data_IF_536272059057
#
_entry.id   IF_536272059057
#
_cell.length_a   1.000
_cell.length_b   1.000
_cell.length_c   1.000
_cell.angle_alpha   90.00
_cell.angle_beta   90.00
_cell.angle_gamma   90.00
#
_symmetry.space_group_name_H-M   'P 1'
#
loop_
_entity.id
_entity.type
_entity.pdbx_description
1 polymer ?
#
# COMPACT_ATOMS: atom_id res chain seq x y z
N UNK A 1 -53.42 26.30 7.33
CA UNK A 1 -53.22 25.19 6.26
C UNK A 1 -52.32 25.27 5.33
N UNK A 2 -51.52 24.69 5.62
CA UNK A 2 -50.01 24.44 4.81
C UNK A 2 -49.32 23.48 5.66
N UNK A 3 -48.85 22.34 5.01
CA UNK A 3 -48.99 21.60 3.61
C UNK A 3 -47.39 21.15 3.85
N UNK A 4 -46.52 20.26 4.52
CA UNK A 4 -44.99 19.97 4.96
C UNK A 4 -45.38 18.93 4.17
N UNK A 5 -44.36 18.67 3.14
CA UNK A 5 -44.15 16.95 2.45
C UNK A 5 -43.67 15.94 3.21
N UNK A 6 -44.67 15.00 3.02
CA UNK A 6 -44.23 13.59 3.45
C UNK A 6 -43.11 12.47 2.39
N UNK A 7 -41.61 13.29 2.21
CA UNK A 7 -40.44 12.77 1.23
C UNK A 7 -39.52 12.93 2.60
N UNK A 8 -39.43 12.75 3.40
CA UNK A 8 -37.98 12.39 4.48
C UNK A 8 -38.44 10.88 4.80
N UNK A 9 -39.32 10.50 5.00
CA UNK A 9 -39.68 9.11 5.70
C UNK A 9 -39.51 7.64 4.89
N UNK A 10 -39.28 7.99 3.64
CA UNK A 10 -39.57 6.76 2.91
C UNK A 10 -37.84 6.60 1.98
N UNK A 11 -36.97 7.32 2.49
CA UNK A 11 -35.30 6.96 2.53
C UNK A 11 -34.78 6.24 3.33
N UNK A 12 -35.22 6.22 4.88
CA UNK A 12 -34.89 5.61 5.73
C UNK A 12 -34.92 4.40 6.30
N UNK A 13 -35.75 3.74 5.52
CA UNK A 13 -36.46 2.26 5.01
C UNK A 13 -35.67 1.45 4.32
N UNK A 14 -35.31 1.84 3.62
CA UNK A 14 -34.54 0.89 2.48
C UNK A 14 -33.29 1.00 2.50
N UNK A 15 -32.72 1.57 3.73
CA UNK A 15 -31.10 1.09 4.36
C UNK A 15 -31.23 0.24 5.23
N UNK A 16 -32.45 0.02 5.86
CA UNK A 16 -32.83 -0.80 7.63
C UNK A 16 -33.23 -2.40 6.58
N UNK A 17 -33.68 -2.70 5.39
CA UNK A 17 -33.85 -3.61 4.52
C UNK A 17 -32.66 -4.60 3.68
N UNK A 18 -31.53 -4.00 4.02
CA UNK A 18 -30.47 -4.29 3.35
C UNK A 18 -29.73 -5.11 4.32
N UNK A 19 -30.00 -5.49 5.60
CA UNK A 19 -29.04 -5.57 6.61
C UNK A 19 -30.09 -6.97 7.54
N UNK A 20 -31.03 -7.46 6.73
CA UNK A 20 -32.17 -8.21 7.39
C UNK A 20 -32.36 -9.55 5.97
N UNK A 21 -31.74 -9.48 4.86
CA UNK A 21 -32.05 -10.46 3.94
C UNK A 21 -31.12 -11.83 3.64
N UNK A 22 -30.29 -11.86 4.78
CA UNK A 22 -29.50 -12.99 4.12
C UNK A 22 -29.30 -14.08 5.17
N UNK A 23 -30.50 -14.87 5.83
CA UNK A 23 -30.45 -15.56 6.64
C UNK A 23 -30.97 -17.19 5.96
N UNK A 24 -29.91 -17.23 5.35
CA UNK A 24 -30.39 -18.59 4.79
C UNK A 24 -28.90 -19.76 4.79
N UNK A 25 -29.67 -21.22 5.56
CA UNK A 25 -28.24 -21.77 6.05
C UNK A 25 -27.56 -22.39 4.98
N UNK A 26 -26.57 -21.76 4.53
CA UNK A 26 -25.27 -21.96 3.66
C UNK A 26 -24.95 -23.30 4.13
N UNK A 27 -24.91 -24.45 3.41
CA UNK A 27 -24.01 -25.70 4.03
C UNK A 27 -22.93 -25.97 4.17
N UNK A 28 -21.84 -26.48 5.00
CA UNK A 28 -20.58 -25.82 5.23
C UNK A 28 -19.81 -27.27 4.29
N UNK A 29 -19.65 -27.20 2.77
CA UNK A 29 -18.53 -27.78 2.86
C UNK A 29 -17.81 -27.32 1.17
N UNK A 30 -16.16 -27.17 1.80
CA UNK A 30 -15.00 -26.61 0.92
C UNK A 30 -14.74 -25.07 1.57
N UNK A 31 -15.66 -24.17 1.95
CA UNK A 31 -14.77 -23.02 2.28
C UNK A 31 -14.76 -22.97 3.38
N UNK A 32 -14.33 -23.76 3.94
CA UNK A 32 -14.12 -23.73 6.01
C UNK A 32 -12.48 -23.72 6.54
N UNK A 33 -11.86 -24.35 4.79
CA UNK A 33 -10.30 -24.21 5.31
C UNK A 33 -9.93 -22.68 4.74
N UNK A 34 -11.08 -22.05 3.87
CA UNK A 34 -11.11 -20.89 3.18
C UNK A 34 -10.04 -20.16 4.64
N UNK A 35 -11.28 -20.27 5.68
CA UNK A 35 -11.53 -18.68 6.99
C UNK A 35 -10.55 -19.43 8.00
N UNK A 36 -9.95 -20.55 7.70
CA UNK A 36 -8.79 -20.63 9.47
C UNK A 36 -7.61 -20.02 9.00
N UNK A 37 -7.22 -19.43 7.74
CA UNK A 37 -6.29 -18.98 7.13
C UNK A 37 -6.12 -17.74 8.19
N UNK A 38 -7.59 -16.96 7.12
CA UNK A 38 -7.46 -15.13 7.22
C UNK A 38 -7.84 -15.13 8.96
N UNK A 39 -8.39 -16.00 9.80
CA UNK A 39 -8.58 -15.51 10.98
C UNK A 39 -7.02 -16.03 11.59
N UNK A 40 -6.39 -16.59 11.34
CA UNK A 40 -5.40 -16.93 11.60
C UNK A 40 -4.38 -15.72 11.33
N UNK A 41 -4.22 -15.05 9.80
CA UNK A 41 -3.67 -13.85 9.68
C UNK A 41 -3.75 -12.70 10.40
N UNK A 42 -5.46 -12.13 10.59
CA UNK A 42 -5.87 -11.49 11.01
C UNK A 42 -6.08 -11.71 12.34
N UNK A 43 -5.62 -12.35 13.26
CA UNK A 43 -6.30 -12.66 15.03
C UNK A 43 -5.54 -10.79 15.87
N UNK A 44 -5.85 -10.65 16.24
CA UNK A 44 -5.33 -9.20 16.65
C UNK A 44 -4.90 -9.27 18.08
N UNK A 45 -4.11 -8.26 18.28
CA UNK A 45 -2.98 -8.76 19.66
C UNK A 45 -3.41 -8.23 20.93
N UNK A 46 -4.48 -7.41 20.44
CA UNK A 46 -5.61 -7.14 22.07
C UNK A 46 -6.84 -7.68 22.44
N UNK A 47 -7.62 -7.76 23.65
CA UNK A 47 -8.35 -8.55 23.86
C UNK A 47 -9.87 -8.58 23.37
N UNK A 48 -9.86 -9.47 22.66
CA UNK A 48 -11.35 -9.91 21.84
C UNK A 48 -12.69 -10.52 22.29
N UNK A 49 -13.59 -9.86 22.02
CA UNK A 49 -14.90 -10.87 22.62
C UNK A 49 -15.02 -11.75 21.29
N UNK A 50 -15.02 -11.38 19.90
CA UNK A 50 -15.23 -12.71 18.64
C UNK A 50 -14.73 -11.84 17.69
N UNK A 51 -13.97 -13.07 17.01
CA UNK A 51 -13.07 -12.86 15.53
C UNK A 51 -14.18 -13.69 14.49
N UNK A 52 -14.90 -13.35 13.50
CA UNK A 52 -15.43 -14.40 12.28
C UNK A 52 -14.77 -13.90 11.03
N UNK A 53 -15.08 -14.96 9.99
CA UNK A 53 -15.10 -14.44 8.57
C UNK A 53 -16.48 -14.91 8.24
N UNK A 54 -16.84 -13.49 7.59
CA UNK A 54 -17.87 -13.74 7.00
C UNK A 54 -18.27 -13.77 5.64
N UNK A 55 -19.27 -14.36 4.82
CA UNK A 55 -18.91 -14.37 3.33
C UNK A 55 -19.23 -12.62 3.31
N UNK A 56 -19.24 -11.84 2.16
CA UNK A 56 -19.46 -10.31 2.11
C UNK A 56 -20.39 -10.41 0.86
N UNK A 57 -19.71 -10.61 -0.77
CA UNK A 57 -20.03 -10.03 -1.74
C UNK A 57 -19.28 -10.98 -2.51
N UNK A 58 -20.04 -11.68 -3.87
CA UNK A 58 -19.16 -12.96 -4.65
C UNK A 58 -18.26 -13.45 -4.14
N UNK A 59 -17.35 -13.22 -3.68
CA UNK A 59 -15.65 -14.22 -3.46
C UNK A 59 -15.16 -13.03 -2.53
N UNK A 60 -15.69 -12.12 -2.35
CA UNK A 60 -14.58 -11.79 -1.16
C UNK A 60 -15.26 -11.71 0.33
N UNK A 61 -14.68 -11.57 1.32
CA UNK A 61 -14.63 -12.42 2.82
C UNK A 61 -15.02 -10.95 3.63
N UNK A 62 -15.20 -10.79 4.84
CA UNK A 62 -15.26 -9.70 5.89
C UNK A 62 -14.90 -10.45 7.47
N UNK A 63 -13.84 -10.00 7.47
CA UNK A 63 -13.17 -10.44 8.59
C UNK A 63 -13.87 -9.34 9.58
N UNK A 64 -14.10 -9.97 10.64
CA UNK A 64 -14.91 -9.26 11.58
C UNK A 64 -14.57 -9.30 12.86
N UNK A 65 -13.91 -8.69 13.33
CA UNK A 65 -13.52 -8.38 14.57
C UNK A 65 -14.09 -7.61 15.70
N UNK A 66 -14.86 -8.42 16.84
CA UNK A 66 -15.21 -7.18 18.01
C UNK A 66 -14.67 -7.70 19.26
N UNK A 67 -14.09 -6.22 19.68
CA UNK A 67 -13.38 -6.11 20.49
C UNK A 67 -14.05 -5.82 21.95
N UNK A 68 -13.46 -6.22 23.32
CA UNK A 68 -14.34 -6.00 24.51
C UNK A 68 -14.58 -4.60 24.31
N UNK A 69 -13.62 -3.52 24.49
CA UNK A 69 -13.81 -1.79 24.93
C UNK A 69 -14.12 -1.61 23.07
N UNK A 70 -14.21 -0.09 22.95
CA UNK A 70 -14.14 0.59 22.19
C UNK A 70 -12.54 1.25 21.70
N UNK A 71 -12.69 0.49 20.04
CA UNK A 71 -10.83 0.91 19.42
C UNK A 71 -10.54 2.21 19.45
N UNK A 72 -9.54 2.48 19.52
CA UNK A 72 -8.69 3.81 20.05
C UNK A 72 -7.51 3.82 19.48
N UNK A 73 -7.45 4.69 18.42
CA UNK A 73 -6.04 4.81 18.18
C UNK A 73 -5.12 4.25 18.51
N UNK A 74 -4.44 3.92 19.24
CA UNK A 74 -2.91 3.82 19.76
C UNK A 74 -3.22 2.12 19.14
N UNK A 75 -4.60 1.45 19.64
CA UNK A 75 -4.91 -0.08 19.02
C UNK A 75 -4.50 -0.33 17.80
N UNK A 76 -5.10 0.69 17.01
CA UNK A 76 -4.91 0.25 15.56
C UNK A 76 -3.66 0.55 15.19
N UNK A 77 -2.60 1.48 15.83
CA UNK A 77 -1.25 1.55 14.89
C UNK A 77 -0.54 0.47 15.74
N UNK A 78 -0.79 0.05 16.55
CA UNK A 78 -0.26 -1.20 17.31
C UNK A 78 -0.75 -2.60 16.35
N UNK A 79 -2.14 -2.88 16.18
CA UNK A 79 -2.86 -3.67 15.29
C UNK A 79 -1.75 -3.76 13.83
N UNK A 80 -1.98 -2.67 13.20
CA UNK A 80 -1.32 -2.22 12.17
C UNK A 80 0.50 -2.88 11.70
N UNK A 81 1.02 -2.26 12.99
CA UNK A 81 2.42 -2.46 12.81
C UNK A 81 2.40 -4.19 12.61
N UNK A 82 1.11 -4.94 13.53
CA UNK A 82 1.36 -6.20 14.15
C UNK A 82 1.45 -7.17 12.47
N UNK A 83 0.24 -6.38 12.22
CA UNK A 83 -0.41 -7.05 10.37
C UNK A 83 1.46 -6.76 9.89
N UNK A 84 1.92 -5.25 9.70
CA UNK A 84 3.07 -5.57 9.10
C UNK A 84 4.11 -6.23 9.40
N UNK A 85 3.99 -6.54 10.75
CA UNK A 85 5.14 -7.64 11.11
C UNK A 85 5.41 -9.14 10.27
N UNK A 86 3.84 -9.19 10.07
CA UNK A 86 3.42 -10.79 9.77
C UNK A 86 3.61 -10.56 7.93
N UNK A 87 4.24 -9.41 7.42
CA UNK A 87 4.13 -8.88 5.78
C UNK A 87 2.70 -8.41 5.58
N UNK A 88 1.80 -8.31 6.18
CA UNK A 88 0.74 -7.72 5.66
C UNK A 88 0.42 -6.35 5.67
N UNK A 89 0.25 -5.42 4.99
CA UNK A 89 -0.28 -3.89 4.58
C UNK A 89 -0.96 -3.62 4.07
N UNK A 90 -1.97 -2.56 5.24
CA UNK A 90 -3.17 -2.15 4.54
C UNK A 90 -3.10 -0.26 3.69
N UNK A 91 -2.91 -0.37 2.30
CA UNK A 91 -2.70 0.75 1.74
C UNK A 91 -4.20 1.59 1.69
N UNK A 92 -4.22 3.00 1.69
CA UNK A 92 -4.96 3.67 1.84
C UNK A 92 -6.43 3.66 3.11
N UNK A 93 -5.69 2.97 4.00
CA UNK A 93 -6.70 3.17 5.27
C UNK A 93 -6.18 4.34 5.79
N UNK A 94 -7.38 5.14 5.77
CA UNK A 94 -6.98 6.38 6.95
C UNK A 94 -8.31 6.30 7.68
N UNK A 95 -7.67 6.13 8.97
CA UNK A 95 -8.71 5.93 10.29
C UNK A 95 -9.43 7.56 10.51
N UNK A 96 -10.30 6.80 11.38
CA UNK A 96 -10.86 7.43 12.17
C UNK A 96 -12.84 8.16 11.53
N UNK A 97 -13.51 7.69 11.76
CA UNK A 97 -14.90 8.32 11.89
C UNK A 97 -15.88 7.04 11.50
N UNK A 98 -17.10 7.01 11.89
CA UNK A 98 -18.03 6.32 10.72
C UNK A 98 -18.27 6.51 9.82
N UNK A 99 -17.96 5.12 8.26
CA UNK A 99 -17.18 5.65 7.20
C UNK A 99 -18.56 6.26 6.47
N UNK A 100 -18.19 7.72 6.58
CA UNK A 100 -18.97 8.18 4.85
C UNK A 100 -18.17 7.90 3.77
N UNK A 101 -19.53 7.25 3.11
CA UNK A 101 -19.22 6.83 2.03
C UNK A 101 -18.65 7.77 0.55
N UNK A 102 -18.23 9.15 1.06
CA UNK A 102 -18.07 9.80 0.47
C UNK A 102 -16.40 10.37 0.48
N UNK A 103 -16.11 9.60 1.44
CA UNK A 103 -14.29 9.83 1.52
C UNK A 103 -13.60 8.61 0.23
N UNK A 104 -13.88 9.38 -0.89
CA UNK A 104 -12.71 8.81 -1.81
C UNK A 104 -11.39 8.09 -1.64
N UNK A 105 -11.08 6.88 -1.23
CA UNK A 105 -10.22 6.19 -1.14
C UNK A 105 -9.73 6.31 -2.52
N UNK A 106 -8.82 6.87 -3.21
CA UNK A 106 -8.21 6.52 -4.83
C UNK A 106 -8.04 5.22 -5.23
N UNK A 107 -7.29 4.93 -4.31
CA UNK A 107 -6.40 3.99 -4.54
C UNK A 107 -6.55 2.79 -2.67
N UNK A 108 -7.35 2.31 -2.25
CA UNK A 108 -7.27 1.15 -1.34
C UNK A 108 -6.73 -0.29 -1.80
N UNK A 109 -5.96 -0.66 -0.75
CA UNK A 109 -5.21 -2.52 -0.88
C UNK A 109 -4.76 -2.81 0.03
N UNK A 110 -5.23 -4.16 0.56
CA UNK A 110 -4.49 -5.04 1.19
C UNK A 110 -3.41 -5.90 0.62
N UNK A 111 -2.32 -5.75 1.04
CA UNK A 111 -1.34 -6.64 0.38
C UNK A 111 -0.51 -7.63 1.64
N UNK A 112 -0.14 -8.56 1.36
CA UNK A 112 0.19 -9.59 1.89
C UNK A 112 1.73 -10.11 0.92
N UNK A 113 3.32 -10.12 1.39
CA UNK A 113 4.17 -10.12 1.02
C UNK A 113 4.88 -11.49 1.89
N UNK A 114 5.86 -12.34 0.70
CA UNK A 114 6.81 -13.10 1.99
C UNK A 114 7.59 -13.24 1.06
N UNK A 115 9.02 -13.73 2.10
CA UNK A 115 9.69 -14.28 0.95
C UNK A 115 9.97 -15.37 0.48
N UNK A 116 10.83 -15.47 -0.96
CA UNK A 116 10.57 -16.96 -1.81
C UNK A 116 12.15 -17.67 -1.60
N UNK A 117 11.87 -18.87 -0.78
CA UNK A 117 12.85 -19.82 0.44
C UNK A 117 14.12 -19.63 -0.80
N UNK A 118 14.02 -19.96 -2.13
CA UNK A 118 14.48 -20.19 -3.18
C UNK A 118 15.54 -19.34 -4.25
N UNK A 119 14.74 -17.98 -4.31
CA UNK A 119 15.31 -16.87 -4.36
C UNK A 119 15.22 -15.39 -3.43
N UNK A 120 16.20 -15.03 -2.94
CA UNK A 120 16.32 -14.18 -1.88
C UNK A 120 16.27 -12.62 -2.90
N UNK A 121 16.06 -12.75 -3.90
CA UNK A 121 15.79 -11.21 -5.02
C UNK A 121 14.52 -11.44 -5.30
N UNK A 122 13.67 -12.21 -4.75
CA UNK A 122 12.25 -12.04 -5.13
C UNK A 122 11.46 -12.44 -4.28
N UNK A 123 10.10 -11.89 -4.05
CA UNK A 123 9.20 -11.93 -3.17
C UNK A 123 7.27 -12.48 -3.91
N UNK A 124 7.07 -13.35 -3.19
CA UNK A 124 5.35 -13.63 -3.50
C UNK A 124 4.94 -12.16 -2.76
N UNK A 125 3.98 -11.87 -3.51
CA UNK A 125 2.98 -10.84 -3.33
C UNK A 125 1.17 -11.46 -3.58
N UNK A 126 0.47 -11.02 -2.62
CA UNK A 126 -1.17 -11.09 -2.39
C UNK A 126 -1.46 -10.37 -2.58
N UNK A 127 -2.52 -10.13 -3.24
CA UNK A 127 -3.21 -8.48 -3.08
C UNK A 127 -4.25 -8.39 -3.34
N UNK A 128 -5.50 -7.50 -2.42
CA UNK A 128 -6.58 -8.04 -2.55
C UNK A 128 -7.58 -6.11 -2.84
N UNK A 129 -8.47 -5.52 -3.42
CA UNK A 129 -8.81 -4.56 -3.37
C UNK A 129 -10.20 -4.98 -3.50
N UNK A 130 -10.86 -4.88 -2.66
CA UNK A 130 -12.70 -4.96 -2.17
C UNK A 130 -13.37 -3.61 -3.12
N UNK A 131 -14.05 -3.97 -4.01
CA UNK A 131 -15.23 -2.44 -4.73
C UNK A 131 -16.20 -2.81 -4.20
N UNK A 132 -16.97 -1.03 -4.00
CA UNK A 132 -18.14 -0.79 -4.30
C UNK A 132 -18.66 -1.41 -5.35
N UNK A 133 -19.67 -2.29 -5.69
CA UNK A 133 -20.57 -2.28 -6.58
C UNK A 133 -21.56 -0.98 -6.99
N UNK A 134 -21.56 -0.39 -6.13
CA UNK A 134 -22.42 0.99 -6.67
C UNK A 134 -21.73 2.09 -7.68
N UNK A 135 -20.50 2.38 -7.52
CA UNK A 135 -19.85 3.59 -7.74
C UNK A 135 -18.49 2.82 -8.57
N UNK A 136 -17.94 1.37 -8.09
CA UNK A 136 -16.54 1.06 -8.87
C UNK A 136 -15.88 1.39 -8.10
N UNK A 137 -15.72 1.81 -6.90
CA UNK A 137 -14.67 2.44 -6.19
C UNK A 137 -13.96 1.44 -5.01
N UNK A 138 -12.91 1.74 -4.67
CA UNK A 138 -12.67 0.52 -3.76
C UNK A 138 -12.93 0.80 -2.39
N UNK A 139 -13.36 -0.17 -1.45
CA UNK A 139 -13.82 0.02 0.05
C UNK A 139 -12.49 0.16 0.65
N UNK A 140 -12.09 0.69 2.00
CA UNK A 140 -10.71 1.01 2.48
C UNK A 140 -10.83 -0.66 2.96
N UNK A 141 -9.84 -1.29 2.88
CA UNK A 141 -9.62 -2.39 3.70
C UNK A 141 -9.57 -2.48 4.96
N UNK A 142 -9.70 -1.16 5.78
CA UNK A 142 -9.55 -1.21 7.48
C UNK A 142 -10.75 -0.60 7.64
N UNK A 143 -11.68 -0.54 8.73
CA UNK A 143 -12.55 0.28 8.71
C UNK A 143 -13.11 0.15 10.03
N UNK A 144 -13.31 0.80 11.22
CA UNK A 144 -13.41 0.55 12.34
C UNK A 144 -15.17 1.38 12.84
N UNK A 145 -15.83 0.76 13.66
CA UNK A 145 -16.89 1.42 14.31
C UNK A 145 -17.04 1.06 15.79
N UNK A 146 -16.65 1.85 16.84
CA UNK A 146 -16.66 2.04 17.96
C UNK A 146 -16.28 0.24 18.63
N UNK A 147 -16.61 -0.71 18.92
CA UNK A 147 -16.22 -1.89 18.88
C UNK A 147 -15.84 -2.77 18.19
N UNK A 148 -16.27 -2.68 16.78
CA UNK A 148 -16.04 -3.24 15.61
C UNK A 148 -15.36 -3.06 14.86
N UNK A 149 -14.17 -3.53 14.46
CA UNK A 149 -13.35 -3.39 13.27
C UNK A 149 -13.78 -4.83 12.39
N UNK A 150 -13.53 -4.12 11.00
CA UNK A 150 -13.77 -4.59 9.54
C UNK A 150 -12.68 -4.55 8.79
N UNK A 151 -12.28 -6.21 7.64
CA UNK A 151 -11.33 -5.86 6.82
C UNK A 151 -11.62 -7.09 5.87
N UNK A 152 -11.59 -6.01 4.77
CA UNK A 152 -12.87 -6.27 3.47
C UNK A 152 -11.50 -6.81 2.62
N UNK A 153 -11.36 -8.27 2.48
CA UNK A 153 -10.70 -9.05 1.30
C UNK A 153 -11.16 -10.26 0.66
N UNK A 154 -10.50 -10.52 -0.63
CA UNK A 154 -10.62 -11.46 -1.05
C UNK A 154 -10.71 -12.85 -0.79
N UNK A 155 -11.47 -14.01 -0.71
CA UNK A 155 -11.78 -15.00 -0.24
C UNK A 155 -9.82 -15.77 -0.73
N UNK A 156 -9.49 -15.33 -1.95
CA UNK A 156 -8.33 -16.07 -2.32
C UNK A 156 -7.21 -15.43 -1.19
N UNK A 157 -6.97 -14.65 -0.53
CA UNK A 157 -6.15 -13.31 -0.03
C UNK A 157 -5.34 -14.61 0.63
N UNK A 158 -4.07 -14.52 0.41
CA UNK A 158 -2.92 -15.12 0.66
C UNK A 158 -3.30 -16.80 0.34
N UNK A 159 -3.95 -16.86 -0.64
CA UNK A 159 -3.74 -18.51 -1.41
C UNK A 159 -3.30 -18.20 -2.70
N UNK A 160 -3.44 -17.24 -3.56
CA UNK A 160 -3.47 -16.94 -5.07
C UNK A 160 -2.19 -15.79 -4.77
N UNK A 161 -0.70 -15.97 -5.14
CA UNK A 161 0.35 -15.50 -4.96
C UNK A 161 1.24 -15.00 -6.65
N UNK A 162 1.29 -13.92 -6.79
CA UNK A 162 2.17 -13.39 -7.42
C UNK A 162 3.57 -13.47 -7.49
N UNK A 163 4.49 -14.04 -8.03
CA UNK A 163 6.00 -13.68 -8.09
C UNK A 163 6.45 -12.45 -8.62
N UNK A 164 7.33 -11.67 -8.07
CA UNK A 164 7.87 -10.42 -8.19
C UNK A 164 9.08 -10.86 -7.90
N UNK A 165 10.17 -10.18 -8.93
CA UNK A 165 11.48 -10.06 -9.04
C UNK A 165 11.71 -8.61 -8.36
N UNK A 166 12.53 -8.43 -7.53
CA UNK A 166 13.01 -7.18 -6.78
C UNK A 166 13.94 -6.84 -7.19
N UNK A 167 15.47 -7.84 -7.77
CA UNK A 167 16.07 -7.27 -8.05
C UNK A 167 16.55 -8.55 -9.81
N UNK A 168 16.23 -7.77 -10.50
CA UNK A 168 16.31 -8.25 -11.83
C UNK A 168 17.48 -9.13 -12.13
N UNK A 169 17.36 -10.25 -12.80
CA UNK A 169 18.95 -10.97 -13.70
C UNK A 169 19.24 -10.16 -14.87
N UNK A 170 18.40 -9.45 -15.77
CA UNK A 170 18.71 -8.78 -16.65
C UNK A 170 17.48 -7.53 -16.80
N UNK A 171 18.74 -6.56 -16.97
CA UNK A 171 18.56 -5.07 -16.84
C UNK A 171 18.18 -4.25 -18.29
N UNK A 172 17.06 -3.70 -18.14
CA UNK A 172 16.83 -2.88 -19.56
C UNK A 172 17.58 -1.98 -20.03
N UNK A 173 17.78 -1.69 -21.25
CA UNK A 173 19.10 -0.93 -21.67
C UNK A 173 18.26 0.58 -21.88
N UNK A 174 19.67 1.03 -20.97
CA UNK A 174 19.35 2.61 -20.54
C UNK A 174 20.64 3.58 -20.73
N UNK A 175 20.45 5.06 -20.86
CA UNK A 175 21.85 6.16 -20.85
C UNK A 175 21.48 5.84 -19.29
N UNK A 176 23.09 5.99 -18.76
CA UNK A 176 23.02 6.18 -17.47
C UNK A 176 22.57 7.75 -16.83
N UNK A 177 22.52 7.75 -15.75
CA UNK A 177 22.12 9.42 -15.78
C UNK A 177 23.40 9.86 -14.90
N UNK A 178 23.40 11.13 -15.02
CA UNK A 178 24.37 11.97 -14.47
C UNK A 178 24.87 11.68 -13.25
N UNK A 179 24.06 11.65 -12.40
CA UNK A 179 24.31 11.37 -10.98
C UNK A 179 24.57 9.80 -10.57
N UNK A 180 24.34 9.53 -12.18
CA UNK A 180 25.22 7.58 -11.39
C UNK A 180 24.16 6.80 -10.86
N UNK A 181 24.78 5.37 -10.80
CA UNK A 181 23.76 4.47 -10.09
C UNK A 181 24.72 4.45 -8.70
N UNK A 182 23.94 4.02 -7.70
CA UNK A 182 24.59 3.35 -6.23
C UNK A 182 25.49 2.23 -6.76
N UNK A 183 25.92 1.79 -5.95
CA UNK A 183 27.06 0.74 -6.28
C UNK A 183 26.09 -0.87 -6.24
N UNK A 184 26.16 -1.48 -6.89
CA UNK A 184 25.50 -3.31 -6.97
C UNK A 184 23.71 -3.04 -7.22
N UNK A 185 23.39 -1.44 -7.02
CA UNK A 185 21.68 -1.71 -7.61
C UNK A 185 21.63 -1.96 -8.96
N UNK A 186 20.46 -2.26 -9.25
CA UNK A 186 19.69 -2.79 -10.77
C UNK A 186 18.70 -2.11 -11.43
N UNK A 187 18.87 -1.99 -12.72
CA UNK A 187 17.76 -1.08 -13.39
C UNK A 187 16.78 -2.12 -13.71
N UNK A 188 15.10 -1.74 -12.89
CA UNK A 188 13.78 -2.32 -13.16
C UNK A 188 13.45 -1.84 -14.51
N UNK A 189 13.16 -0.86 -14.31
CA UNK A 189 12.57 0.02 -15.56
C UNK A 189 13.01 1.70 -16.13
N UNK A 190 12.91 1.70 -16.93
CA UNK A 190 14.08 2.78 -17.85
C UNK A 190 12.70 3.55 -18.55
N UNK A 191 12.00 4.67 -18.64
CA UNK A 191 11.09 5.10 -19.42
C UNK A 191 11.98 6.33 -20.20
N UNK A 192 12.40 6.17 -21.31
CA UNK A 192 12.95 6.89 -22.33
C UNK A 192 11.70 7.88 -23.01
N UNK A 193 11.60 9.26 -23.12
CA UNK A 193 10.87 9.95 -23.56
C UNK A 193 10.57 9.57 -25.21
N UNK A 194 8.96 9.95 -25.68
CA UNK A 194 8.86 9.91 -26.89
C UNK A 194 9.16 11.00 -27.51
N UNK A 195 9.97 11.15 -28.59
CA UNK A 195 10.34 12.01 -29.77
C UNK A 195 9.35 13.36 -29.64
N UNK A 196 10.20 14.67 -28.42
CA UNK A 196 9.07 15.59 -28.80
C UNK A 196 9.05 16.36 -27.31
N UNK A 197 8.92 14.75 -26.51
CA UNK A 197 8.80 15.33 -24.97
C UNK A 197 10.19 15.39 -23.75
N UNK A 198 11.11 16.01 -24.97
CA UNK A 198 12.36 16.82 -24.38
C UNK A 198 12.57 15.55 -23.77
N UNK A 199 14.27 15.80 -22.58
CA UNK A 199 15.45 15.19 -22.64
C UNK A 199 15.03 14.31 -20.69
N UNK A 200 13.72 14.35 -20.81
CA UNK A 200 13.34 13.84 -18.97
C UNK A 200 13.99 12.41 -19.04
N UNK A 201 14.62 12.01 -18.43
CA UNK A 201 14.94 10.82 -18.44
C UNK A 201 13.94 9.81 -16.68
N UNK A 202 13.60 8.97 -16.65
CA UNK A 202 13.01 8.27 -15.19
C UNK A 202 13.68 6.70 -15.92
N UNK A 203 14.49 6.54 -14.51
CA UNK A 203 15.00 5.13 -14.02
C UNK A 203 14.93 4.52 -12.61
N UNK A 204 14.22 3.56 -12.63
CA UNK A 204 13.66 2.87 -11.17
C UNK A 204 15.04 2.05 -11.21
N UNK A 205 15.50 2.04 -10.14
CA UNK A 205 16.54 1.13 -9.45
C UNK A 205 16.09 0.15 -8.73
N UNK A 206 16.41 -0.88 -8.31
CA UNK A 206 16.60 -2.03 -7.01
C UNK A 206 17.62 -1.98 -6.67
N UNK A 207 18.05 -1.86 -5.09
CA UNK A 207 19.24 -2.17 -4.49
C UNK A 207 18.82 -2.64 -2.68
N UNK A 208 20.00 -3.77 -2.75
CA UNK A 208 20.03 -4.44 -1.34
C UNK A 208 20.92 -3.19 -0.41
N UNK A 209 20.53 -3.21 0.58
CA UNK A 209 21.19 -1.67 0.96
C UNK A 209 20.65 -1.21 2.20
N UNK A 210 21.07 -0.48 3.16
CA UNK A 210 20.18 0.11 4.18
C UNK A 210 19.54 1.57 3.17
N UNK A 211 18.15 2.26 3.69
CA UNK A 211 17.72 3.33 2.92
C UNK A 211 19.56 4.70 3.24
N UNK A 212 19.66 4.87 4.41
CA UNK A 212 20.75 5.68 4.92
C UNK A 212 21.77 6.02 3.89
N UNK A 213 22.69 4.86 3.87
CA UNK A 213 23.90 4.78 2.79
C UNK A 213 23.26 5.13 1.44
N UNK A 214 22.10 4.60 1.45
CA UNK A 214 21.92 5.32 -0.55
C UNK A 214 21.16 6.64 -0.61
N UNK A 215 21.01 7.39 0.78
CA UNK A 215 20.53 8.47 1.22
C UNK A 215 21.70 9.11 0.72
N UNK A 216 22.82 9.14 1.35
CA UNK A 216 24.00 10.02 1.47
C UNK A 216 25.04 9.44 0.60
N UNK A 217 25.20 8.82 0.14
CA UNK A 217 25.71 8.47 -1.41
C UNK A 217 24.88 9.58 -2.61
N UNK A 218 23.61 9.37 -2.96
CA UNK A 218 22.67 10.15 -3.66
C UNK A 218 22.99 11.84 -3.17
N UNK A 219 23.38 12.54 -1.47
CA UNK A 219 23.19 13.39 -1.27
C UNK A 219 25.13 14.15 -1.86
N UNK A 220 25.37 13.10 -1.90
CA UNK A 220 27.43 13.05 -2.21
C UNK A 220 27.29 13.70 -3.90
N UNK A 221 26.87 12.60 -4.28
CA UNK A 221 26.67 13.08 -5.71
C UNK A 221 25.94 14.27 -6.23
N UNK A 222 24.69 14.63 -5.95
CA UNK A 222 24.68 15.47 -6.33
C UNK A 222 24.74 17.14 -5.95
N UNK A 223 25.78 16.64 -4.77
CA UNK A 223 26.73 17.95 -4.38
C UNK A 223 27.80 17.94 -5.55
N UNK A 224 28.01 17.11 -6.06
CA UNK A 224 29.06 17.06 -7.25
C UNK A 224 28.37 17.81 -8.53
N UNK A 225 27.08 18.20 -8.71
CA UNK A 225 26.65 17.95 -9.78
C UNK A 225 25.93 19.55 -9.88
N UNK A 226 25.77 19.58 -8.87
CA UNK A 226 24.55 20.45 -8.88
C UNK A 226 24.85 21.61 -7.18
N UNK A 227 24.80 23.15 -7.82
CA UNK A 227 25.10 23.99 -6.82
C UNK A 227 24.11 23.74 -5.40
N UNK A 228 23.09 23.74 -5.68
CA UNK A 228 21.58 23.64 -5.05
C UNK A 228 21.59 21.84 -5.02
N UNK A 229 21.04 21.54 -3.47
CA UNK A 229 21.08 19.97 -2.83
C UNK A 229 19.84 20.66 -2.01
N UNK A 230 18.55 19.87 -2.01
CA UNK A 230 17.31 20.13 -1.11
C UNK A 230 17.31 18.16 -1.21
N UNK A 231 16.95 18.30 0.62
CA UNK A 231 16.66 16.89 1.11
C UNK A 231 14.85 16.92 1.55
N UNK A 232 13.58 16.36 0.84
CA UNK A 232 12.58 16.01 1.36
C UNK A 232 12.14 15.22 1.70
N UNK A 233 11.63 14.73 3.39
CA UNK A 233 11.38 13.99 3.91
C UNK A 233 12.38 13.02 4.82
N UNK A 234 12.10 12.33 5.64
CA UNK A 234 13.07 12.00 6.46
C UNK A 234 13.56 9.83 6.58
N UNK A 235 14.43 9.16 5.98
CA UNK A 235 14.62 8.16 6.32
C UNK A 235 14.29 7.18 7.65
N UNK A 236 14.11 8.17 8.66
CA UNK A 236 13.37 7.44 10.02
C UNK A 236 12.32 7.71 10.03
N UNK A 237 11.26 8.32 9.77
CA UNK A 237 10.14 8.63 9.90
C UNK A 237 9.13 7.47 9.73
N UNK A 238 8.11 7.51 10.05
CA UNK A 238 6.71 6.31 10.00
C UNK A 238 6.31 5.84 8.40
N UNK A 239 6.95 4.69 8.59
CA UNK A 239 6.05 4.19 6.70
C UNK A 239 4.94 4.66 6.74
N UNK A 240 4.73 5.46 5.35
CA UNK A 240 3.10 5.86 4.82
C UNK A 240 2.58 5.01 3.80
N UNK A 241 1.47 5.15 3.16
CA UNK A 241 0.74 4.49 2.35
C UNK A 241 1.75 4.66 1.00
N UNK A 242 2.31 3.97 0.09
CA UNK A 242 3.27 4.12 -0.96
C UNK A 242 3.45 2.76 -1.98
N UNK A 243 3.64 3.74 -2.93
CA UNK A 243 4.28 2.04 -4.48
C UNK A 243 5.30 2.16 -3.91
N UNK A 244 6.02 0.88 -3.29
CA UNK A 244 7.10 0.09 -3.56
C UNK A 244 7.40 -0.84 -4.35
N UNK A 245 7.85 -0.90 -5.65
CA UNK A 245 8.30 -2.35 -6.35
C UNK A 245 6.68 -2.30 -7.01
N UNK A 246 6.17 -1.37 -7.59
CA UNK A 246 4.53 -1.62 -7.58
C UNK A 246 3.71 -2.36 -6.67
N UNK A 247 4.13 -2.52 -5.43
CA UNK A 247 4.11 -2.97 -4.20
C UNK A 247 2.73 -1.79 -3.66
N UNK A 248 1.60 -2.08 -3.49
CA UNK A 248 1.08 -1.35 -2.14
C UNK A 248 0.97 -1.27 -0.76
N UNK A 249 1.72 -0.71 -0.80
CA UNK A 249 2.46 -1.18 1.24
C UNK A 249 2.44 0.36 1.99
N UNK A 250 3.01 0.03 3.06
CA UNK A 250 3.71 1.00 3.99
C UNK A 250 4.53 1.16 3.75
N UNK A 251 5.63 2.11 3.42
CA UNK A 251 7.27 2.34 3.21
C UNK A 251 7.68 3.70 3.61
N UNK A 252 8.68 3.92 3.73
CA UNK A 252 9.63 4.95 4.39
C UNK A 252 9.93 5.68 2.62
N UNK A 253 9.87 7.17 2.28
CA UNK A 253 9.98 7.63 1.51
C UNK A 253 10.94 9.03 1.65
N UNK A 254 12.30 9.39 1.48
CA UNK A 254 13.02 10.00 0.70
C UNK A 254 13.01 10.91 -0.25
N UNK A 255 12.98 11.94 -0.93
CA UNK A 255 13.86 12.66 -2.03
C UNK A 255 15.06 13.20 -2.02
N UNK A 256 15.95 13.08 -2.74
CA UNK A 256 17.01 14.06 -2.50
C UNK A 256 16.63 15.01 -4.22
N UNK A 257 17.76 16.33 -3.85
CA UNK A 257 17.03 17.32 -5.42
C UNK A 257 18.04 18.12 -5.50
N UNK A 258 18.71 18.03 -6.80
CA UNK A 258 19.75 18.89 -6.95
C UNK A 258 19.39 19.59 -8.47
N UNK A 259 20.03 20.78 -7.99
CA UNK A 259 19.29 22.27 -8.87
C UNK A 259 20.27 22.82 -9.69
N UNK A 260 20.40 23.20 -10.53
CA UNK A 260 21.45 24.76 -11.39
C UNK A 260 20.78 24.82 -12.17
N UNK A 261 20.64 26.44 -12.11
CA UNK A 261 19.93 27.37 -13.33
C UNK A 261 20.99 27.44 -14.01
N UNK A 262 20.92 27.80 -15.74
CA UNK A 262 22.04 27.89 -16.34
C UNK A 262 21.61 28.46 -17.41
N UNK A 263 21.44 29.82 -18.18
CA UNK A 263 20.81 30.81 -19.51
C UNK A 263 19.19 30.71 -19.54
N UNK A 264 18.87 30.97 -18.16
CA UNK A 264 17.35 31.13 -17.91
C UNK A 264 16.44 29.55 -17.37
N UNK A 265 16.94 28.27 -18.08
CA UNK A 265 16.47 27.10 -18.02
C UNK A 265 16.92 26.67 -16.74
N UNK A 266 16.21 25.21 -16.20
CA UNK A 266 16.55 24.43 -14.86
C UNK A 266 16.90 23.35 -15.20
N UNK A 267 18.19 23.01 -14.54
CA UNK A 267 17.96 21.37 -15.06
C UNK A 267 18.30 20.89 -13.51
N UNK A 268 17.57 19.76 -13.39
CA UNK A 268 17.78 19.48 -12.35
C UNK A 268 17.84 17.60 -11.99
N UNK A 269 18.43 17.25 -10.85
CA UNK A 269 18.02 15.66 -10.52
C UNK A 269 17.41 15.43 -10.01
N UNK A 270 16.62 14.76 -9.65
CA UNK A 270 15.88 14.45 -8.74
C UNK A 270 15.63 12.85 -8.38
N UNK A 271 15.94 12.39 -6.69
CA UNK A 271 15.83 11.00 -6.97
C UNK A 271 15.42 10.44 -5.04
N UNK A 272 14.44 9.76 -5.63
CA UNK A 272 13.44 9.48 -4.72
C UNK A 272 13.71 7.87 -4.19
N UNK A 273 13.49 7.75 -2.91
CA UNK A 273 14.42 6.61 -2.06
C UNK A 273 13.20 5.95 -1.54
N UNK A 274 12.78 4.66 -1.86
CA UNK A 274 11.78 3.91 -1.22
C UNK A 274 12.20 2.50 -0.19
N UNK A 275 12.19 2.75 0.75
CA UNK A 275 11.89 1.43 2.33
C UNK A 275 10.45 0.78 2.50
N UNK A 276 10.29 -0.20 2.41
CA UNK A 276 9.12 -0.88 2.70
C UNK A 276 9.45 -1.25 4.17
N UNK A 277 8.29 -0.76 5.57
CA UNK A 277 8.28 -1.34 6.29
C UNK A 277 7.90 -2.78 6.95
N UNK A 278 7.70 -3.45 5.58
CA UNK A 278 6.93 -4.68 5.99
C UNK A 278 8.82 -5.77 6.03
N UNK A 279 9.20 -6.45 6.97
CA UNK A 279 10.07 -6.90 6.51
C UNK A 279 10.92 -7.63 5.59
N UNK A 280 9.65 -8.35 5.18
CA UNK A 280 10.45 -8.52 3.70
C UNK A 280 11.01 -8.27 2.61
N UNK A 281 10.13 -6.79 2.73
CA UNK A 281 10.85 -5.64 1.64
C UNK A 281 12.18 -4.93 2.40
N UNK A 282 12.13 -4.92 3.48
CA UNK A 282 12.89 -4.35 4.94
C UNK A 282 14.47 -3.94 4.02
N UNK A 283 15.20 -4.97 3.14
CA UNK A 283 16.50 -5.16 2.73
C UNK A 283 16.73 -4.39 1.57
N UNK A 284 15.40 -3.78 0.71
CA UNK A 284 15.86 -3.30 -0.55
C UNK A 284 15.48 -1.33 -0.62
N UNK A 285 15.98 -1.32 -0.99
CA UNK A 285 15.41 0.43 -1.24
C UNK A 285 14.97 0.55 -3.08
N UNK A 286 14.23 0.70 -3.34
CA UNK A 286 13.62 1.39 -4.84
C UNK A 286 14.32 3.06 -5.02
N UNK A 287 15.13 2.96 -5.81
CA UNK A 287 15.78 4.12 -6.40
C UNK A 287 14.84 4.43 -7.73
N UNK A 288 13.72 6.06 -7.38
CA UNK A 288 13.54 6.33 -8.32
C UNK A 288 14.38 8.02 -8.91
N UNK A 289 15.20 7.44 -10.01
CA UNK A 289 15.81 8.77 -10.43
C UNK A 289 15.31 9.49 -11.62
N UNK A 290 15.37 10.99 -11.75
CA UNK A 290 14.79 11.49 -12.74
C UNK A 290 15.87 12.70 -12.98
N UNK A 291 15.68 12.77 -14.37
CA UNK A 291 16.82 13.82 -14.48
C UNK A 291 16.34 14.77 -15.74
N UNK A 292 16.81 16.07 -16.41
CA UNK A 292 16.68 17.02 -17.20
C UNK A 292 17.64 17.42 -18.14
#
# INVERSE_FOLDING_TARGET
MTGFPDKILRTSIALLAILICLSGPLSPTARAQGNQFLVSAFTPPFPVKSLAVEAFKQNDCLVRIIAQQPIKGGMLDDYSDTLLSRGISTYGATFYGPFDGNRSTVAAAITMTRKVADNNDAVDVSTSVVTNIANNGPIPPLFVNGKEMNIAVDGDFGRKWQRLTIMPNREPVAVEPKAGRFPGARLREAEIPAEGQGNRKRLVYAARAPLADVHDYYVKKLKEIHPIVTTTGNPADHPTSNDLFGIRTLARQTTVGGYTYRDRSMYYTEVTLKQGGDPTLADYVEIELMEN
#
